data_IF_789711863825
#
_entry.id   IF_789711863825
#
_cell.length_a   1.000
_cell.length_b   1.000
_cell.length_c   1.000
_cell.angle_alpha   90.00
_cell.angle_beta   90.00
_cell.angle_gamma   90.00
#
_symmetry.space_group_name_H-M   'P 1'
#
loop_
_entity.id
_entity.type
_entity.pdbx_description
1 polymer ?
#
# COMPACT_ATOMS: atom_id res chain seq x y z
N UNK A 1 -18.28 11.49 -7.95
CA UNK A 1 -18.95 11.55 -5.74
C UNK A 1 -18.32 10.84 -5.41
N UNK A 2 -17.55 10.99 -4.27
CA UNK A 2 -16.71 10.00 -3.14
C UNK A 2 -18.00 9.17 -2.33
N UNK A 3 -17.81 8.05 -2.68
CA UNK A 3 -18.77 7.04 -1.99
C UNK A 3 -17.95 6.95 -0.41
N UNK A 4 -18.70 7.58 0.64
CA UNK A 4 -18.00 7.35 1.67
C UNK A 4 -18.29 6.04 2.83
N UNK A 5 -17.83 5.07 2.35
CA UNK A 5 -17.96 3.91 3.29
C UNK A 5 -18.13 4.34 4.65
N UNK A 6 -19.33 4.09 5.38
CA UNK A 6 -19.31 3.85 7.19
C UNK A 6 -18.24 3.52 7.76
N UNK A 7 -17.68 4.09 8.67
CA UNK A 7 -16.01 3.96 9.41
C UNK A 7 -16.54 3.89 10.67
N UNK A 8 -15.52 3.22 11.28
CA UNK A 8 -15.63 3.39 13.23
C UNK A 8 -14.43 4.14 13.40
N UNK A 9 -14.81 5.78 13.80
CA UNK A 9 -13.69 6.43 14.22
C UNK A 9 -14.06 6.77 15.98
N UNK A 10 -12.64 6.35 16.87
CA UNK A 10 -12.15 6.49 17.98
C UNK A 10 -11.21 7.83 17.99
N UNK A 11 -11.55 8.29 19.32
CA UNK A 11 -10.53 9.50 19.53
C UNK A 11 -9.29 8.81 21.12
N UNK A 12 -8.41 9.01 20.87
CA UNK A 12 -7.47 8.82 21.53
C UNK A 12 -5.95 10.31 21.71
N UNK A 13 -5.94 10.96 22.77
CA UNK A 13 -4.94 11.96 22.99
C UNK A 13 -5.49 12.68 22.14
N UNK A 14 -6.25 13.20 22.34
CA UNK A 14 -7.20 14.64 21.17
C UNK A 14 -7.02 14.06 19.65
N UNK A 15 -6.21 12.83 19.42
CA UNK A 15 -6.35 12.51 17.48
C UNK A 15 -7.74 11.11 17.30
N UNK A 16 -8.00 11.05 16.44
CA UNK A 16 -9.03 10.32 15.82
C UNK A 16 -8.28 9.33 14.56
N UNK A 17 -8.82 8.21 15.21
CA UNK A 17 -8.82 7.05 14.30
C UNK A 17 -9.74 6.21 14.11
N UNK A 18 -9.58 5.89 12.56
CA UNK A 18 -10.69 5.31 11.39
C UNK A 18 -10.10 3.60 11.50
N UNK A 19 -10.90 2.99 12.02
CA UNK A 19 -11.20 1.26 11.43
C UNK A 19 -12.30 1.57 9.98
N UNK A 20 -11.35 0.63 8.67
CA UNK A 20 -11.88 0.51 8.05
C UNK A 20 -11.15 -0.82 7.18
N UNK A 21 -11.25 -0.98 5.86
CA UNK A 21 -10.51 -1.92 5.13
C UNK A 21 -9.47 -1.69 3.79
N UNK A 22 -8.85 -2.34 3.67
CA UNK A 22 -7.71 -1.75 2.22
C UNK A 22 -8.04 -3.19 1.69
N UNK A 23 -8.57 -3.27 0.68
CA UNK A 23 -8.77 -4.56 -0.09
C UNK A 23 -9.46 -5.68 0.48
N UNK A 24 -10.23 -5.16 1.29
CA UNK A 24 -11.07 -6.42 2.27
C UNK A 24 -10.44 -6.76 3.54
N UNK A 25 -8.58 -6.23 3.55
CA UNK A 25 -8.09 -6.54 4.65
C UNK A 25 -8.89 -5.21 5.83
N UNK A 26 -8.70 -5.80 7.36
CA UNK A 26 -8.83 -4.60 7.97
C UNK A 26 -7.76 -3.98 8.29
N UNK A 27 -7.97 -2.45 8.19
CA UNK A 27 -6.82 -1.59 8.64
C UNK A 27 -7.44 -0.46 9.85
N UNK A 28 -6.39 0.22 10.45
CA UNK A 28 -6.49 0.80 11.56
C UNK A 28 -5.43 2.36 10.90
N UNK A 29 -6.47 3.06 10.42
CA UNK A 29 -5.71 4.65 9.98
C UNK A 29 -5.66 5.66 10.97
N UNK A 30 -4.29 5.94 11.48
CA UNK A 30 -4.40 7.56 12.05
C UNK A 30 -4.46 8.34 11.42
N UNK A 31 -6.00 9.23 11.59
CA UNK A 31 -6.41 10.54 10.50
C UNK A 31 -5.84 11.94 10.36
N UNK A 32 -4.89 12.14 11.45
CA UNK A 32 -4.19 12.83 11.29
C UNK A 32 -3.36 13.19 10.39
N UNK A 33 -2.68 12.30 9.89
CA UNK A 33 -1.48 12.07 8.85
C UNK A 33 -1.68 11.30 7.67
N UNK A 34 -3.07 9.61 7.72
CA UNK A 34 -3.00 9.28 6.77
C UNK A 34 -2.44 7.73 7.09
N UNK A 35 -1.72 7.74 8.22
CA UNK A 35 -0.54 6.27 8.32
C UNK A 35 -1.46 5.29 8.59
N UNK A 36 -1.06 4.23 8.03
CA UNK A 36 -1.04 2.49 8.85
C UNK A 36 -0.76 2.03 9.42
N UNK A 37 -1.71 0.89 10.49
CA UNK A 37 -0.86 1.00 11.81
C UNK A 37 -0.94 -0.81 11.63
N UNK A 38 0.50 -0.50 11.07
CA UNK A 38 1.45 -2.58 10.65
C UNK A 38 1.08 -3.64 11.85
N UNK A 39 1.41 -2.83 12.95
CA UNK A 39 1.21 -3.75 14.02
C UNK A 39 -0.29 -4.37 14.37
N UNK A 40 -1.25 -3.60 13.92
CA UNK A 40 -2.67 -4.71 13.66
C UNK A 40 -2.88 -5.07 13.02
N UNK A 41 -2.07 -4.80 11.49
CA UNK A 41 -2.49 -5.83 10.31
C UNK A 41 -1.64 -7.53 10.55
N UNK A 42 -0.22 -6.73 11.31
CA UNK A 42 0.34 -8.06 11.29
C UNK A 42 -0.18 -9.21 12.66
N UNK A 43 -0.84 -8.49 13.73
CA UNK A 43 -1.93 -9.10 14.41
C UNK A 43 -2.82 -10.10 14.04
N UNK A 44 -3.67 -9.23 13.31
CA UNK A 44 -4.91 -10.21 12.73
C UNK A 44 -4.56 -11.06 12.06
N UNK A 45 -3.04 -11.06 10.96
CA UNK A 45 -2.42 -11.89 10.71
C UNK A 45 -1.77 -13.15 11.27
N UNK A 46 -1.56 -13.05 12.54
CA UNK A 46 -0.98 -14.19 13.26
C UNK A 46 0.85 -13.89 12.76
N UNK A 47 1.09 -12.65 12.45
CA UNK A 47 2.85 -12.06 12.09
C UNK A 47 2.97 -11.61 12.96
N UNK A 48 2.79 -11.00 14.33
CA UNK A 48 3.41 -9.66 14.68
C UNK A 48 4.55 -10.21 15.00
N UNK A 49 5.04 -11.24 16.17
CA UNK A 49 6.29 -11.43 16.47
C UNK A 49 7.37 -11.65 15.24
N UNK A 50 6.86 -11.40 13.70
CA UNK A 50 7.85 -11.02 12.49
C UNK A 50 7.72 -10.17 11.71
N UNK A 51 6.83 -9.01 12.69
CA UNK A 51 7.05 -7.65 11.40
C UNK A 51 8.36 -7.09 11.69
N UNK A 52 8.96 -7.02 12.41
CA UNK A 52 10.56 -6.11 12.64
C UNK A 52 11.30 -6.98 11.93
N UNK A 53 11.19 -8.40 11.65
CA UNK A 53 11.91 -8.92 10.72
C UNK A 53 11.52 -8.88 8.83
N UNK A 54 10.30 -8.37 8.95
CA UNK A 54 9.88 -8.07 7.17
C UNK A 54 9.85 -6.94 7.25
N UNK A 55 9.74 -5.70 8.50
CA UNK A 55 10.23 -4.45 7.93
C UNK A 55 12.08 -3.86 7.80
N UNK A 56 12.76 -4.93 8.49
CA UNK A 56 14.07 -5.18 8.58
C UNK A 56 14.66 -6.01 7.16
N UNK A 57 13.60 -6.64 6.33
CA UNK A 57 14.35 -7.50 5.40
C UNK A 57 14.93 -6.87 4.28
N UNK A 58 15.93 -7.07 3.15
CA UNK A 58 16.48 -6.28 2.26
C UNK A 58 15.80 -6.09 1.38
N UNK A 59 14.21 -6.93 1.13
CA UNK A 59 13.21 -6.61 0.32
C UNK A 59 12.69 -5.77 0.52
N UNK A 60 12.35 -4.97 1.87
CA UNK A 60 11.49 -3.86 2.29
C UNK A 60 12.30 -2.73 2.36
N UNK A 61 13.83 -2.79 2.48
CA UNK A 61 14.84 -1.88 2.33
C UNK A 61 14.99 -1.22 0.80
N UNK A 62 14.84 -2.12 -0.09
CA UNK A 62 14.78 -1.77 -1.76
C UNK A 62 13.77 -1.51 -1.70
N UNK A 63 12.30 -1.59 -1.19
CA UNK A 63 10.50 -1.17 -1.50
C UNK A 63 11.40 0.77 -0.82
N UNK A 64 11.57 0.70 0.18
CA UNK A 64 11.72 1.99 1.08
C UNK A 64 12.63 3.15 0.47
N UNK A 65 13.83 2.34 -0.13
CA UNK A 65 14.81 3.13 -0.69
C UNK A 65 14.34 3.58 -2.05
N UNK A 66 13.48 2.87 -3.13
CA UNK A 66 12.63 3.28 -4.14
C UNK A 66 11.79 4.22 -3.82
N UNK A 67 10.64 3.99 -3.08
CA UNK A 67 9.77 5.28 -2.53
C UNK A 67 10.39 6.35 -2.37
N UNK A 68 11.66 6.45 -0.68
CA UNK A 68 11.84 7.77 -0.83
C UNK A 68 12.40 7.86 -1.93
N UNK A 69 13.06 7.85 -2.89
CA UNK A 69 14.03 8.77 -4.23
C UNK A 69 12.36 9.03 -5.36
N UNK A 70 11.62 8.46 -5.65
CA UNK A 70 10.88 8.48 -6.77
C UNK A 70 9.38 9.25 -6.08
N UNK A 71 8.71 9.29 -4.55
CA UNK A 71 7.80 9.49 -4.26
C UNK A 71 8.35 10.55 -2.81
N UNK A 72 9.35 10.11 -2.50
CA UNK A 72 9.51 10.70 -0.67
C UNK A 72 10.31 12.31 -0.77
N UNK A 73 10.17 13.17 -2.04
CA UNK A 73 10.62 13.90 -2.36
C UNK A 73 9.03 15.29 -2.50
N UNK A 74 8.48 15.29 -1.28
CA UNK A 74 7.31 16.79 -1.78
C UNK A 74 7.83 17.60 -2.33
N UNK A 75 6.87 17.97 -3.37
CA UNK A 75 6.90 19.35 -4.20
C UNK A 75 6.43 20.16 -3.22
N UNK A 76 7.36 21.36 -2.76
CA UNK A 76 7.16 22.18 -1.75
C UNK A 76 6.56 22.05 -0.02
N UNK A 77 7.78 22.20 0.78
CA UNK A 77 7.41 22.79 2.28
C UNK A 77 7.07 22.03 3.29
N UNK A 78 6.70 20.48 3.02
CA UNK A 78 6.62 19.85 4.28
C UNK A 78 7.18 19.02 4.35
N UNK A 79 8.18 18.47 5.73
CA UNK A 79 9.06 18.03 6.24
C UNK A 79 8.93 16.09 5.17
N UNK A 80 10.26 15.86 5.12
CA UNK A 80 10.19 14.57 4.65
C UNK A 80 9.00 13.37 5.47
N UNK A 81 8.16 12.58 4.92
CA UNK A 81 7.16 11.70 5.48
C UNK A 81 8.22 10.22 5.71
N UNK A 82 8.52 10.11 6.84
CA UNK A 82 9.31 8.88 7.07
C UNK A 82 7.96 7.81 6.95
N UNK A 83 8.92 6.72 5.52
CA UNK A 83 7.77 5.85 5.58
C UNK A 83 7.05 4.79 6.95
N UNK A 84 7.98 4.84 8.06
CA UNK A 84 7.11 4.60 8.93
C UNK A 84 7.68 4.99 10.27
N UNK A 85 6.82 4.98 11.53
CA UNK A 85 7.09 5.53 12.93
C UNK A 85 6.43 4.53 13.93
N UNK A 86 6.92 4.62 14.79
CA UNK A 86 6.33 3.69 16.23
C UNK A 86 5.27 5.01 16.92
N UNK A 87 4.21 4.68 17.27
CA UNK A 87 2.96 5.42 18.08
C UNK A 87 2.77 4.66 19.59
N UNK A 88 3.47 4.87 20.32
CA UNK A 88 3.28 4.99 21.91
C UNK A 88 2.81 5.26 22.90
N UNK A 89 3.13 6.90 22.84
CA UNK A 89 2.85 7.50 24.08
C UNK A 89 1.50 8.48 24.27
N UNK A 90 1.15 8.42 25.13
CA UNK A 90 -0.48 9.10 25.37
C UNK A 90 -1.65 8.78 24.57
N UNK A 91 -1.54 7.43 23.38
CA UNK A 91 -2.56 6.54 22.86
C UNK A 91 -3.03 5.61 23.65
N UNK A 92 -4.26 5.07 24.06
CA UNK A 92 -4.54 3.82 23.84
C UNK A 92 -4.20 2.36 23.46
N UNK A 93 -4.22 1.42 24.17
CA UNK A 93 -2.89 0.51 23.68
C UNK A 93 -3.15 -0.04 22.02
N UNK A 94 -4.75 -0.04 22.05
CA UNK A 94 -5.42 -0.50 20.70
C UNK A 94 -5.05 -0.14 19.32
N UNK A 95 -4.36 1.26 19.69
CA UNK A 95 -4.06 2.52 18.95
C UNK A 95 -2.34 2.36 18.78
N UNK A 96 -1.66 2.23 19.77
CA UNK A 96 -0.35 1.59 19.76
C UNK A 96 0.19 0.86 18.76
N UNK A 97 1.57 0.82 18.22
CA UNK A 97 2.16 0.18 17.33
C UNK A 97 2.70 1.07 16.21
N UNK A 98 3.43 0.33 15.19
CA UNK A 98 4.04 0.82 14.04
C UNK A 98 3.48 1.06 12.69
N UNK A 99 3.52 2.64 12.70
CA UNK A 99 2.33 3.44 11.49
C UNK A 99 2.86 3.79 10.50
N UNK A 100 2.74 3.07 9.35
CA UNK A 100 3.67 3.00 7.55
C UNK A 100 2.89 4.12 6.61
N UNK A 101 3.36 4.59 6.13
CA UNK A 101 2.60 5.58 5.05
C UNK A 101 1.67 4.63 3.93
N UNK A 102 0.96 4.77 3.51
CA UNK A 102 -0.33 4.63 3.07
C UNK A 102 0.32 4.24 1.44
N UNK A 103 0.99 4.85 1.01
CA UNK A 103 1.32 4.27 -0.45
C UNK A 103 2.16 2.59 -0.12
N UNK A 104 2.72 2.34 0.85
CA UNK A 104 3.38 1.34 1.16
C UNK A 104 2.47 0.07 1.88
N UNK A 105 0.97 0.65 2.15
CA UNK A 105 0.39 -0.34 3.04
C UNK A 105 0.61 -2.34 2.06
N UNK A 106 0.16 -1.75 0.81
CA UNK A 106 0.35 -2.72 -0.02
C UNK A 106 1.15 -3.74 -0.19
N UNK A 107 2.47 -4.00 0.26
CA UNK A 107 3.14 -4.48 0.66
C UNK A 107 3.50 -5.44 1.72
N UNK A 108 2.65 -4.53 3.16
CA UNK A 108 2.52 -4.88 4.78
C UNK A 108 1.10 -5.92 4.23
N UNK A 109 0.55 -5.87 3.40
CA UNK A 109 -0.94 -6.14 3.35
C UNK A 109 -0.49 -7.92 2.45
N UNK A 110 0.21 -7.74 1.24
CA UNK A 110 0.82 -8.88 0.35
C UNK A 110 1.83 -9.85 1.65
N UNK A 111 2.29 -9.14 2.24
CA UNK A 111 3.10 -10.34 3.18
C UNK A 111 2.30 -10.68 4.83
N UNK A 112 1.39 -9.80 5.10
CA UNK A 112 0.04 -10.25 6.02
C UNK A 112 -0.62 -12.17 5.54
N UNK A 113 -0.98 -11.19 4.01
CA UNK A 113 -1.90 -12.50 3.30
C UNK A 113 -1.65 -12.80 1.57
N UNK A 114 -1.34 -14.26 1.87
CA UNK A 114 -1.05 -15.02 1.13
C UNK A 114 -1.96 -15.02 -0.12
N UNK A 115 -3.71 -15.04 0.40
CA UNK A 115 -4.68 -14.67 -0.39
C UNK A 115 -4.74 -13.29 -1.41
N UNK A 116 -4.26 -12.08 -0.68
CA UNK A 116 -4.29 -10.85 -1.16
C UNK A 116 -3.64 -11.11 -2.10
N UNK A 117 -2.09 -11.63 -1.66
CA UNK A 117 -0.75 -11.86 -2.91
C UNK A 117 -1.72 -12.25 -4.37
N UNK A 118 -2.64 -13.54 -4.37
CA UNK A 118 -3.27 -14.20 -5.62
C UNK A 118 -4.02 -13.41 -6.44
N UNK A 119 -4.77 -12.35 -5.44
CA UNK A 119 -5.78 -11.58 -5.76
C UNK A 119 -4.93 -10.47 -6.64
N UNK A 120 -3.69 -9.77 -6.50
CA UNK A 120 -2.97 -8.89 -6.99
C UNK A 120 -2.10 -9.70 -7.84
N UNK A 121 -1.90 -10.91 -8.23
CA UNK A 121 -1.23 -11.48 -9.17
C UNK A 121 -2.47 -11.70 -9.95
N UNK A 122 -3.36 -11.48 -9.95
CA UNK A 122 -4.51 -12.01 -10.77
C UNK A 122 -5.05 -10.70 -11.35
N UNK A 123 -5.12 -9.70 -10.67
CA UNK A 123 -5.34 -8.65 -11.41
C UNK A 123 -3.61 -8.06 -12.45
N UNK A 124 -2.71 -8.10 -12.13
CA UNK A 124 -1.71 -8.10 -12.79
C UNK A 124 -1.77 -9.03 -14.03
N UNK A 125 -1.76 -10.38 -14.13
CA UNK A 125 -2.36 -11.23 -15.29
C UNK A 125 -3.10 -10.62 -15.97
N UNK A 126 -4.32 -9.82 -15.51
CA UNK A 126 -5.52 -9.29 -16.67
C UNK A 126 -4.69 -8.11 -17.18
N UNK A 127 -3.78 -7.47 -16.51
CA UNK A 127 -3.20 -6.69 -17.46
C UNK A 127 -2.29 -6.73 -18.44
N UNK A 128 -1.31 -8.08 -17.87
CA UNK A 128 -0.46 -8.89 -19.16
C UNK A 128 -1.28 -9.49 -19.85
N UNK A 129 -2.34 -10.22 -20.04
CA UNK A 129 -3.41 -10.35 -20.96
C UNK A 129 -3.59 -9.14 -21.85
N UNK A 130 -3.76 -8.21 -21.66
CA UNK A 130 -4.25 -6.82 -22.48
C UNK A 130 -3.31 -6.29 -23.03
N UNK A 131 -1.95 -6.33 -22.89
CA UNK A 131 -0.80 -5.61 -23.22
C UNK A 131 -0.63 -6.89 -24.54
N UNK A 132 -0.35 -7.96 -24.61
CA UNK A 132 -0.16 -9.29 -25.58
C UNK A 132 -1.71 -9.26 -26.67
N UNK A 133 -2.68 -8.82 -26.11
CA UNK A 133 -3.75 -8.53 -26.98
C UNK A 133 -3.51 -7.32 -27.87
N UNK A 134 -2.73 -6.50 -27.41
CA UNK A 134 -2.59 -5.16 -27.99
C UNK A 134 -1.22 -5.65 -29.08
N UNK A 135 -0.32 -5.85 -28.41
CA UNK A 135 1.33 -6.45 -29.46
C UNK A 135 0.44 -7.73 -30.80
N UNK A 136 -0.59 -8.27 -30.40
CA UNK A 136 -0.84 -8.62 -31.60
C UNK A 136 -1.86 -7.90 -32.37
N UNK A 137 -2.90 -7.15 -31.84
CA UNK A 137 -3.55 -6.58 -32.89
C UNK A 137 -2.58 -5.19 -33.63
N UNK A 138 -1.86 -4.71 -32.98
CA UNK A 138 -1.01 -3.86 -33.84
C UNK A 138 0.53 -4.50 -34.49
N UNK A 139 0.46 -5.52 -34.78
CA UNK A 139 1.27 -6.66 -35.56
C UNK A 139 2.59 -6.20 -34.90
N UNK A 140 3.16 -6.45 -33.63
CA UNK A 140 3.96 -5.90 -33.06
C UNK A 140 4.85 -7.27 -32.46
N UNK A 141 6.22 -7.15 -33.00
CA UNK A 141 7.26 -8.06 -31.90
C UNK A 141 6.52 -7.78 -30.51
N UNK A 142 6.65 -8.91 -29.57
CA UNK A 142 6.68 -9.25 -28.12
C UNK A 142 8.27 -9.26 -27.74
N UNK A 143 8.25 -7.89 -27.23
CA UNK A 143 9.56 -6.85 -27.21
C UNK A 143 9.59 -5.94 -25.76
N UNK A 144 10.54 -6.08 -25.02
CA UNK A 144 9.97 -5.54 -23.58
C UNK A 144 10.21 -3.48 -24.10
N UNK A 145 10.69 -3.17 -25.24
CA UNK A 145 10.57 -2.09 -26.05
C UNK A 145 8.86 -1.76 -26.64
N UNK A 146 8.37 -2.84 -27.03
CA UNK A 146 7.28 -2.80 -27.59
C UNK A 146 5.91 -2.49 -26.41
N UNK A 147 5.97 -3.79 -25.34
CA UNK A 147 5.33 -4.44 -24.36
C UNK A 147 5.37 -3.08 -23.11
N UNK A 148 6.36 -2.27 -22.93
CA UNK A 148 6.68 -1.41 -21.78
C UNK A 148 5.35 -0.19 -21.49
N UNK A 149 5.23 0.78 -23.05
CA UNK A 149 4.47 1.42 -23.10
C UNK A 149 3.40 1.28 -22.94
N UNK A 150 2.65 0.20 -23.78
CA UNK A 150 1.16 -0.98 -23.55
C UNK A 150 1.16 -1.04 -22.39
N UNK A 151 1.46 -1.63 -21.39
CA UNK A 151 1.74 -1.96 -20.11
C UNK A 151 1.65 -0.15 -19.51
N UNK A 152 2.42 0.34 -19.31
CA UNK A 152 2.36 2.14 -18.72
C UNK A 152 0.44 2.51 -19.06
N UNK A 153 0.27 2.31 -20.31
CA UNK A 153 -0.92 2.65 -20.78
C UNK A 153 -2.13 1.82 -20.00
N UNK A 154 -1.60 0.58 -19.92
CA UNK A 154 -3.12 -0.35 -19.49
C UNK A 154 -3.39 0.15 -17.76
N UNK A 155 -1.96 0.28 -17.17
CA UNK A 155 -2.05 0.63 -16.23
C UNK A 155 -2.50 2.37 -15.68
N UNK A 156 -2.59 3.06 -16.29
CA UNK A 156 -3.17 4.32 -16.17
C UNK A 156 -4.47 4.29 -16.63
N UNK A 157 -4.93 3.69 -17.65
CA UNK A 157 -6.34 3.29 -17.52
C UNK A 157 -6.69 2.89 -16.32
N UNK A 158 -6.34 1.90 -15.49
CA UNK A 158 -6.86 1.22 -13.97
C UNK A 158 -6.90 2.42 -13.07
N UNK A 159 -5.94 3.28 -13.21
CA UNK A 159 -5.53 4.24 -12.28
C UNK A 159 -6.54 5.77 -12.64
N UNK A 160 -7.02 5.89 -13.88
CA UNK A 160 -7.70 7.04 -14.52
C UNK A 160 -9.61 6.86 -14.09
N UNK A 161 -9.96 5.61 -14.16
CA UNK A 161 -11.15 5.08 -14.30
C UNK A 161 -11.80 5.13 -12.67
N UNK A 162 -10.72 5.39 -11.18
CA UNK A 162 -11.48 5.02 -10.40
C UNK A 162 -11.53 6.67 -9.69
#
# INVERSE_FOLDING_TARGET
MSVEAKTFTNKSNGETFTKGTYNGIEVLRRDKDGYINATKMAREAGKLNHLNRFLNSAKMQEILEFWLKEYGRAKSGSTSKQAFYELTKGVMNEFKGIYIHADLVHFVAEWCSVKYAFYVKDIMDSIDKKVHEKLDEEELEDTVENAKPLFEEEVEKCVKNN
#
